data_IF_249803812043
#
_entry.id   IF_249803812043
#
_cell.length_a   1.000
_cell.length_b   1.000
_cell.length_c   1.000
_cell.angle_alpha   90.00
_cell.angle_beta   90.00
_cell.angle_gamma   90.00
#
_symmetry.space_group_name_H-M   'P 1'
#
loop_
_entity.id
_entity.type
_entity.pdbx_description
1 polymer ?
#
# COMPACT_ATOMS: atom_id res chain seq x y z
N UNK A 1 -10.39 16.25 -3.69
CA UNK A 1 -9.57 15.31 -3.89
C UNK A 1 -9.79 14.13 -4.78
N UNK A 2 -9.17 13.24 -5.09
CA UNK A 2 -10.00 11.69 -6.00
C UNK A 2 -10.59 11.38 -4.60
N UNK A 3 -11.95 11.26 -4.92
CA UNK A 3 -12.85 10.72 -3.46
C UNK A 3 -13.11 8.88 -3.45
N UNK A 4 -11.89 7.90 -4.77
CA UNK A 4 -11.78 7.34 -4.91
C UNK A 4 -10.52 6.82 -5.35
N UNK A 5 -10.02 5.26 -5.05
CA UNK A 5 -8.86 4.45 -6.07
C UNK A 5 -8.09 4.25 -4.90
N UNK A 6 -6.78 4.21 -5.61
CA UNK A 6 -5.72 3.69 -4.10
C UNK A 6 -5.17 4.98 -3.29
N UNK A 7 -4.99 6.29 -4.12
CA UNK A 7 -4.74 7.21 -3.61
C UNK A 7 -5.60 7.98 -2.50
N UNK A 8 -7.16 7.54 -2.49
CA UNK A 8 -7.80 7.59 -1.24
C UNK A 8 -7.65 6.76 -0.32
N UNK A 9 -7.46 5.45 -0.52
CA UNK A 9 -6.86 4.25 0.62
C UNK A 9 -5.94 4.48 1.06
N UNK A 10 -4.61 4.96 0.34
CA UNK A 10 -3.62 5.25 0.97
C UNK A 10 -3.60 6.68 2.26
N UNK A 11 -4.75 7.50 1.46
CA UNK A 11 -4.55 8.69 2.60
C UNK A 11 -5.42 8.20 3.56
N UNK A 12 -6.08 7.39 4.17
CA UNK A 12 -6.87 7.01 5.09
C UNK A 12 -5.67 5.85 5.66
N UNK A 13 -5.17 4.57 4.98
CA UNK A 13 -3.99 4.21 5.83
C UNK A 13 -2.93 4.93 6.26
N UNK A 14 -2.46 5.49 5.65
CA UNK A 14 -1.20 6.44 6.18
C UNK A 14 -1.48 7.64 6.85
N UNK A 15 -2.71 8.37 6.75
CA UNK A 15 -2.48 9.98 7.01
C UNK A 15 -3.48 9.42 8.50
N UNK A 16 -4.15 9.21 7.88
CA UNK A 16 -5.61 8.70 9.34
C UNK A 16 -5.32 7.71 10.51
N UNK A 17 -4.56 6.63 10.12
CA UNK A 17 -4.76 5.18 10.70
C UNK A 17 -3.43 5.21 11.20
N UNK A 18 -2.02 5.73 10.61
CA UNK A 18 -0.73 5.76 10.76
C UNK A 18 0.25 4.43 10.04
N UNK A 19 -0.83 3.77 8.96
CA UNK A 19 -0.38 2.38 8.75
C UNK A 19 0.79 2.93 6.96
N UNK A 20 1.75 4.01 7.15
CA UNK A 20 2.25 4.10 5.93
C UNK A 20 3.76 3.09 5.25
N UNK A 21 4.20 2.54 6.63
CA UNK A 21 4.85 1.49 6.55
C UNK A 21 6.25 2.42 7.24
N UNK A 22 7.10 1.04 6.74
CA UNK A 22 8.36 1.37 7.83
C UNK A 22 9.68 1.44 6.73
N UNK A 23 10.69 1.98 7.76
CA UNK A 23 12.55 1.92 7.23
C UNK A 23 12.39 0.21 8.58
N UNK A 24 12.73 -1.00 7.56
CA UNK A 24 13.17 -2.04 8.16
C UNK A 24 14.40 -2.52 7.87
N UNK A 25 15.61 -3.09 8.58
CA UNK A 25 16.90 -3.09 7.55
C UNK A 25 17.52 -2.12 7.34
N UNK A 26 17.67 -1.18 7.19
CA UNK A 26 18.44 -0.03 6.37
C UNK A 26 17.58 0.03 4.84
N UNK A 27 15.98 -0.66 4.69
CA UNK A 27 14.81 -0.36 3.61
C UNK A 27 14.08 0.55 4.01
N UNK A 28 13.28 0.64 2.59
CA UNK A 28 11.78 1.23 2.89
C UNK A 28 11.00 0.12 2.52
N UNK A 29 10.20 -0.13 3.49
CA UNK A 29 8.80 -1.15 3.36
C UNK A 29 7.67 -0.27 3.06
N UNK A 30 7.12 -0.52 2.09
CA UNK A 30 5.43 0.31 1.68
C UNK A 30 4.74 -0.93 1.10
N UNK A 31 3.33 -0.80 1.08
CA UNK A 31 2.13 -2.09 1.08
C UNK A 31 2.58 -2.50 -0.44
N UNK A 32 2.85 -1.79 -1.23
CA UNK A 32 3.24 -2.12 -2.82
C UNK A 32 3.66 -3.03 -2.95
N UNK A 33 4.87 -3.23 -1.86
CA UNK A 33 5.91 -4.36 -2.38
C UNK A 33 5.03 -6.00 -2.03
N UNK A 34 4.20 -5.96 -1.57
CA UNK A 34 3.74 -7.19 -1.11
C UNK A 34 2.45 -7.27 -2.24
N UNK A 35 2.06 -6.44 -3.07
CA UNK A 35 1.23 -6.65 -4.26
C UNK A 35 1.30 -7.62 -5.33
N UNK A 36 1.25 -8.68 -5.76
CA UNK A 36 1.92 -9.88 -6.47
C UNK A 36 0.86 -9.16 -7.92
N UNK A 37 1.28 -9.42 -8.68
CA UNK A 37 0.95 -8.50 -10.11
C UNK A 37 0.27 -10.09 -10.53
N UNK A 38 -1.07 -9.76 -11.00
CA UNK A 38 -2.05 -10.80 -12.12
C UNK A 38 -2.70 -11.60 -11.29
N UNK A 39 -2.91 -11.32 -10.03
CA UNK A 39 -3.52 -11.73 -9.02
C UNK A 39 -4.68 -10.95 -8.21
N UNK A 40 -6.20 -11.11 -8.58
CA UNK A 40 -7.38 -10.77 -7.59
C UNK A 40 -6.65 -9.85 -6.14
N UNK A 41 -6.88 -9.19 -5.45
CA UNK A 41 -6.66 -8.79 -4.37
C UNK A 41 -7.80 -8.65 -3.36
N UNK A 42 -7.40 -9.12 -2.00
CA UNK A 42 -8.95 -9.39 -1.00
C UNK A 42 -8.69 -8.38 -0.20
N UNK A 43 -9.35 -7.51 0.47
CA UNK A 43 -9.75 -6.29 1.30
C UNK A 43 -8.86 -7.10 2.60
N UNK A 44 -9.13 -8.26 3.59
CA UNK A 44 -8.85 -8.83 4.63
C UNK A 44 -6.37 -9.03 4.15
N UNK A 45 -6.56 -9.38 2.88
CA UNK A 45 -4.82 -9.48 2.40
C UNK A 45 -4.45 -8.37 2.42
N UNK A 46 -4.46 -7.14 2.00
CA UNK A 46 -4.38 -5.92 1.37
C UNK A 46 -4.39 -5.43 3.01
N UNK A 47 -5.00 -4.97 3.48
CA UNK A 47 -4.45 -5.11 5.71
C UNK A 47 -3.59 -5.78 5.86
N UNK A 48 -3.78 -7.07 5.69
CA UNK A 48 -2.40 -8.00 6.80
C UNK A 48 -0.95 -7.34 5.87
N UNK A 49 -1.02 -6.68 4.59
CA UNK A 49 -0.07 -6.19 3.91
C UNK A 49 0.69 -4.81 4.56
N UNK A 50 -0.45 -3.93 4.62
CA UNK A 50 -0.49 -2.50 6.00
C UNK A 50 0.65 -2.97 7.30
N UNK A 51 -0.32 -3.91 7.56
CA UNK A 51 0.34 -4.25 9.02
C UNK A 51 1.59 -4.68 8.74
N UNK A 52 1.98 -5.23 7.44
CA UNK A 52 3.22 -6.19 7.59
C UNK A 52 4.18 -4.63 6.95
N UNK A 53 3.94 -3.95 6.68
CA UNK A 53 4.63 -2.87 5.79
C UNK A 53 5.46 -1.63 6.78
N UNK A 54 4.18 -2.01 7.96
CA UNK A 54 4.73 -1.31 9.21
C UNK A 54 5.07 -1.85 10.22
N UNK A 55 5.89 -2.89 9.90
CA UNK A 55 6.27 -4.04 10.83
C UNK A 55 5.17 -4.72 12.12
N UNK A 56 4.09 -3.94 11.83
CA UNK A 56 3.39 -4.73 12.68
C UNK A 56 3.06 -6.75 12.31
N UNK A 57 3.03 -7.17 13.79
CA UNK A 57 2.32 -8.36 13.55
C UNK A 57 0.87 -8.46 13.04
N UNK A 58 0.10 -8.37 11.87
CA UNK A 58 -1.21 -8.89 11.93
C UNK A 58 -2.30 -9.86 12.54
N UNK A 59 -1.35 -10.96 13.58
CA UNK A 59 -2.22 -11.77 14.48
C UNK A 59 -2.44 -11.46 15.74
N UNK A 60 -1.65 -9.81 15.85
CA UNK A 60 -1.89 -9.56 17.01
C UNK A 60 -3.52 -8.69 17.21
N UNK A 61 -4.22 -8.94 18.26
CA UNK A 61 -5.71 -8.94 18.53
C UNK A 61 -5.71 -7.14 18.77
N UNK A 62 -4.60 -6.56 19.50
CA UNK A 62 -4.57 -5.34 19.69
C UNK A 62 -4.87 -4.32 18.47
N UNK A 63 -4.84 -5.02 17.62
CA UNK A 63 -5.06 -4.05 16.35
C UNK A 63 -6.14 -4.27 15.23
N UNK A 64 -7.31 -5.50 15.84
CA UNK A 64 -8.36 -5.49 15.48
C UNK A 64 -9.64 -4.43 14.89
N UNK A 65 -9.76 -3.62 15.63
CA UNK A 65 -10.24 -2.44 15.29
C UNK A 65 -9.49 -1.20 14.04
N UNK A 66 -8.07 -1.26 13.97
CA UNK A 66 -7.68 -0.72 12.83
C UNK A 66 -7.91 -1.65 11.80
N UNK A 67 -8.04 -2.81 11.75
CA UNK A 67 -8.02 -4.03 10.72
C UNK A 67 -9.21 -3.77 9.63
N UNK A 68 -10.49 -3.26 10.66
CA UNK A 68 -12.10 -3.15 10.39
C UNK A 68 -12.30 -2.07 9.55
N UNK A 69 -11.00 -1.25 10.56
CA UNK A 69 -11.25 0.28 9.48
C UNK A 69 -10.62 0.43 8.22
N UNK A 70 -9.00 -0.14 8.62
CA UNK A 70 -8.74 -0.53 6.97
C UNK A 70 -9.26 -1.50 5.75
N UNK A 71 -9.98 -2.29 6.23
CA UNK A 71 -10.79 -3.00 5.57
C UNK A 71 -11.95 -2.74 5.02
N UNK A 72 -12.80 -1.80 5.84
CA UNK A 72 -13.89 -1.00 5.26
C UNK A 72 -13.50 0.40 4.20
N UNK A 73 -12.28 0.83 4.78
CA UNK A 73 -11.89 1.65 3.47
C UNK A 73 -11.46 1.16 2.65
N UNK A 74 -10.54 0.13 2.13
CA UNK A 74 -10.49 -0.26 1.51
C UNK A 74 -11.94 -0.62 0.45
N UNK A 75 -12.98 -1.10 0.91
CA UNK A 75 -14.08 -1.79 0.17
C UNK A 75 -14.75 -0.41 -0.39
N UNK A 76 -14.72 0.44 0.24
CA UNK A 76 -15.55 2.30 0.20
C UNK A 76 -14.53 2.56 -0.90
N UNK A 77 -13.13 2.49 -1.09
CA UNK A 77 -12.18 3.91 -2.04
C UNK A 77 -12.09 2.41 -3.11
N UNK A 78 -11.43 1.25 -3.01
CA UNK A 78 -11.47 0.22 -4.17
C UNK A 78 -12.49 -0.21 -4.66
N UNK A 79 -13.81 -0.14 -4.41
CA UNK A 79 -15.12 -0.40 -4.86
C UNK A 79 -15.51 -1.99 -4.64
N UNK A 80 -15.06 -2.88 -4.01
CA UNK A 80 -15.45 -4.05 -3.16
C UNK A 80 -14.53 -4.82 -2.58
N UNK A 81 -14.55 -5.73 -2.24
CA UNK A 81 -14.01 -6.62 -1.57
C UNK A 81 -12.57 -7.27 -1.81
N UNK A 82 -12.58 -7.54 -3.36
CA UNK A 82 -11.61 -8.57 -4.26
C UNK A 82 -11.76 -7.24 -5.52
N UNK A 83 -10.41 -7.04 -5.60
CA UNK A 83 -10.15 -5.89 -6.89
C UNK A 83 -8.96 -6.14 -7.65
N UNK A 84 -8.73 -5.80 -9.08
CA UNK A 84 -7.47 -6.42 -9.51
C UNK A 84 -5.89 -6.15 -9.40
N UNK A 85 -5.35 -6.24 -9.14
CA UNK A 85 -4.13 -5.86 -8.58
C UNK A 85 -3.57 -4.96 -9.45
N UNK A 86 -4.14 -4.75 -10.28
CA UNK A 86 -3.27 -3.46 -11.74
C UNK A 86 -4.38 -2.23 -10.79
N UNK A 87 -5.11 -2.24 -10.00
CA UNK A 87 -5.82 -0.90 -9.83
C UNK A 87 -4.91 -0.72 -8.50
N UNK A 88 -4.13 -1.12 -7.29
CA UNK A 88 -3.49 -0.51 -6.47
C UNK A 88 -2.50 -0.47 -6.66
N UNK A 89 -2.48 0.77 -7.68
CA UNK A 89 -1.22 2.40 -7.98
C UNK A 89 -1.43 3.34 -7.79
N UNK A 90 -0.72 3.98 -7.56
CA UNK A 90 -0.97 5.43 -7.87
C UNK A 90 -1.39 6.10 -8.91
N UNK A 91 -2.34 6.85 -8.80
CA UNK A 91 -3.06 7.56 -9.83
C UNK A 91 -1.51 8.44 -11.14
N UNK A 92 -0.79 8.83 -10.47
CA UNK A 92 0.30 9.76 -11.41
C UNK A 92 1.14 9.01 -11.51
N UNK A 93 1.16 7.11 -11.32
CA UNK A 93 2.03 6.43 -12.27
C UNK A 93 1.74 5.84 -13.90
N UNK A 94 2.86 6.10 -14.07
CA UNK A 94 2.79 5.80 -16.07
C UNK A 94 2.26 4.29 -16.09
N UNK A 95 1.52 4.62 -16.80
CA UNK A 95 1.48 2.40 -17.23
C UNK A 95 2.55 1.96 -17.35
N UNK A 96 2.59 0.53 -16.87
CA UNK A 96 3.93 0.07 -16.56
C UNK A 96 4.48 -0.34 -18.54
N UNK A 97 5.16 0.42 -18.45
CA UNK A 97 5.59 0.24 -20.07
C UNK A 97 7.16 -0.69 -20.40
N UNK A 98 7.51 -1.53 -19.25
CA UNK A 98 8.45 -2.27 -19.40
C UNK A 98 9.89 -1.80 -19.10
N UNK A 99 9.57 -0.40 -18.46
CA UNK A 99 10.72 0.42 -18.20
C UNK A 99 10.66 1.20 -16.74
N UNK A 100 11.48 0.95 -15.47
CA UNK A 100 11.15 1.50 -14.53
C UNK A 100 10.95 2.76 -14.36
N UNK A 101 10.47 3.51 -14.11
CA UNK A 101 10.06 4.93 -13.96
C UNK A 101 10.97 5.93 -13.61
N UNK A 102 11.77 7.19 -13.99
CA UNK A 102 12.54 8.07 -13.23
C UNK A 102 12.79 8.08 -11.66
N UNK A 103 11.56 8.01 -10.75
CA UNK A 103 11.13 8.17 -9.56
C UNK A 103 11.95 7.34 -8.63
N UNK A 104 12.82 6.28 -9.36
CA UNK A 104 13.63 5.30 -8.41
C UNK A 104 14.88 5.72 -8.58
N UNK A 105 15.53 6.19 -9.69
CA UNK A 105 17.05 6.41 -9.72
C UNK A 105 17.46 7.47 -8.88
N UNK A 106 17.80 6.24 -7.90
CA UNK A 106 18.63 6.94 -6.47
C UNK A 106 19.70 7.99 -7.10
N UNK A 107 19.47 9.03 -6.26
CA UNK A 107 20.73 9.94 -6.20
C UNK A 107 21.77 9.59 -4.79
N UNK A 108 22.65 8.57 -5.13
CA UNK A 108 23.46 8.33 -4.15
C UNK A 108 24.42 9.10 -4.83
N UNK A 109 25.44 10.47 -3.77
CA UNK A 109 26.30 11.16 -4.27
C UNK A 109 27.34 10.06 -4.48
N UNK A 110 27.99 9.44 -4.99
CA UNK A 110 29.40 9.32 -5.08
C UNK A 110 30.09 11.07 -4.19
N UNK A 111 31.21 10.78 -3.44
CA UNK A 111 31.96 11.52 -3.16
C UNK A 111 32.36 12.40 -1.62
N UNK A 112 32.98 12.17 -0.58
CA UNK A 112 34.54 11.83 -0.99
C UNK A 112 35.26 11.26 -0.18
#
# INVERSE_FOLDING_TARGET
>A
MNDKGFDALMHVACVELGFCGCIKRRAPRHVMMFILRGAPVHAGQSVEWLLLADNVNPNLPEYDHQKAALREAFIAYMGGEIVEATLLRWSDSEPDSGSPGPKFRGRIADGA
#
